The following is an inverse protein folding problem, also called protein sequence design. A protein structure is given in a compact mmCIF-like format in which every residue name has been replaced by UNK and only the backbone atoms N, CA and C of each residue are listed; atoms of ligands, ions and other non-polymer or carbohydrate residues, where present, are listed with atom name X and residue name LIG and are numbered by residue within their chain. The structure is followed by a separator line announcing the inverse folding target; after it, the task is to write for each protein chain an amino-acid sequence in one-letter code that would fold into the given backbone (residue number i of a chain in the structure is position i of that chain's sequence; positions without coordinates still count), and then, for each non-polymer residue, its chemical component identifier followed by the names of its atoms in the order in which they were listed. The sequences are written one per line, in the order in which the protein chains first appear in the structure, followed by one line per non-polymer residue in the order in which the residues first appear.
data_IF_813057717167
#
_entry.id   IF_813057717167
#
_cell.length_a   1.000
_cell.length_b   1.000
_cell.length_c   1.000
_cell.angle_alpha   90.00
_cell.angle_beta   90.00
_cell.angle_gamma   90.00
#
_symmetry.space_group_name_H-M   'P 1'
#
loop_
_entity.id
_entity.type
_entity.pdbx_description
1 polymer ?
#
# COMPACT_ATOMS: atom_id res chain seq x y z
N UNK A 1 46.45 61.54 24.24
CA UNK A 1 45.67 61.63 22.83
C UNK A 1 45.82 60.66 21.49
N UNK A 2 44.71 59.17 21.38
CA UNK A 2 45.01 58.75 20.68
C UNK A 2 43.56 58.90 19.83
N UNK A 3 43.96 58.97 18.21
CA UNK A 3 42.71 59.07 17.42
C UNK A 3 41.96 57.73 17.53
N UNK A 4 40.65 57.51 16.97
CA UNK A 4 40.28 58.28 15.40
C UNK A 4 39.48 57.54 14.75
N UNK A 5 38.42 57.01 14.59
CA UNK A 5 37.42 56.18 13.55
C UNK A 5 37.76 55.09 13.11
N UNK A 6 36.62 54.05 12.99
CA UNK A 6 35.65 53.57 12.68
C UNK A 6 34.61 52.25 12.98
N UNK A 7 33.70 52.42 12.86
CA UNK A 7 32.23 51.66 13.08
C UNK A 7 32.03 51.21 11.56
N UNK A 8 32.22 49.95 12.12
CA UNK A 8 32.06 48.80 10.85
C UNK A 8 30.96 48.07 11.48
N UNK A 9 29.48 48.23 11.33
CA UNK A 9 28.68 47.40 11.60
C UNK A 9 28.45 46.09 10.49
N UNK A 10 28.41 45.09 10.83
CA UNK A 10 28.02 43.93 10.12
C UNK A 10 26.81 43.42 10.68
N UNK A 11 25.98 43.17 9.72
CA UNK A 11 24.80 42.40 10.01
C UNK A 11 24.65 40.91 9.59
N UNK A 12 24.43 40.00 10.23
CA UNK A 12 23.59 38.66 9.63
C UNK A 12 24.12 37.48 8.81
N UNK A 13 24.19 36.66 9.51
CA UNK A 13 23.93 35.15 8.43
C UNK A 13 23.87 34.17 9.13
N UNK A 14 22.67 33.57 9.95
CA UNK A 14 22.08 32.16 10.37
C UNK A 14 20.61 32.38 9.86
N UNK A 15 20.48 31.89 8.78
CA UNK A 15 18.90 31.41 8.35
C UNK A 15 19.21 30.94 6.78
N UNK A 16 19.44 29.80 6.60
CA UNK A 16 19.54 28.70 5.22
C UNK A 16 19.30 27.63 5.45
N UNK A 17 19.59 26.48 6.75
CA UNK A 17 19.10 25.45 7.27
C UNK A 17 17.99 25.08 7.42
N UNK A 18 17.18 25.85 7.90
CA UNK A 18 15.69 25.38 8.58
C UNK A 18 14.64 25.77 7.45
N UNK A 19 15.12 26.72 6.24
CA UNK A 19 14.24 26.42 5.34
C UNK A 19 14.30 25.51 4.19
N UNK A 20 15.04 24.91 4.21
CA UNK A 20 15.01 23.47 3.46
C UNK A 20 14.73 22.52 4.26
N UNK A 21 15.00 22.13 5.22
CA UNK A 21 14.08 21.08 6.16
C UNK A 21 12.61 21.41 5.89
N UNK A 22 12.25 23.08 6.19
CA UNK A 22 10.94 22.83 5.93
C UNK A 22 10.24 22.98 4.41
N UNK A 23 11.40 23.02 3.36
CA UNK A 23 10.29 22.52 2.04
C UNK A 23 11.01 20.83 1.82
N UNK A 24 11.42 20.23 2.19
CA UNK A 24 11.60 18.65 2.17
C UNK A 24 10.80 18.04 2.88
N UNK A 25 9.66 19.16 3.93
CA UNK A 25 8.67 18.16 4.48
C UNK A 25 7.56 18.58 3.83
N UNK A 26 7.43 19.67 2.33
CA UNK A 26 6.37 20.12 2.12
C UNK A 26 6.45 19.61 1.05
N UNK A 27 6.39 18.25 0.15
CA UNK A 27 6.48 17.38 -1.01
C UNK A 27 6.86 15.90 -0.86
N UNK A 28 6.92 15.99 0.43
CA UNK A 28 6.81 14.10 0.70
C UNK A 28 5.23 13.77 1.22
N UNK A 29 5.08 12.68 1.00
CA UNK A 29 3.44 12.23 0.88
C UNK A 29 3.47 11.11 2.28
N UNK A 30 3.03 11.66 3.64
CA UNK A 30 2.90 10.22 4.37
C UNK A 30 1.34 9.32 4.06
N UNK A 31 1.75 7.99 4.13
CA UNK A 31 0.59 7.56 3.86
C UNK A 31 0.16 6.47 4.52
N UNK A 32 0.96 6.86 5.83
CA UNK A 32 1.03 6.06 6.92
C UNK A 32 -0.31 5.57 7.60
N UNK A 33 -1.34 6.61 7.82
CA UNK A 33 -2.66 6.47 8.12
C UNK A 33 -3.24 5.28 7.42
N UNK A 34 -3.15 4.88 6.22
CA UNK A 34 -4.01 4.38 5.10
C UNK A 34 -3.41 2.54 5.45
N UNK A 35 -2.32 2.49 5.88
CA UNK A 35 -1.85 1.07 6.04
C UNK A 35 -2.79 0.49 6.96
N UNK A 36 -3.64 0.46 7.64
CA UNK A 36 -4.36 0.19 8.53
C UNK A 36 -6.15 0.16 7.57
N UNK A 37 -5.85 -0.16 6.23
CA UNK A 37 -6.67 -0.33 5.37
C UNK A 37 -6.13 -1.47 4.52
N UNK A 38 -4.92 -1.33 4.16
CA UNK A 38 -4.58 -2.11 3.31
C UNK A 38 -3.73 -3.48 3.42
N UNK A 39 -4.40 -4.50 4.02
CA UNK A 39 -4.01 -5.33 4.56
C UNK A 39 -3.00 -6.66 3.61
N UNK A 40 -1.92 -7.25 3.88
CA UNK A 40 -1.20 -8.04 3.33
C UNK A 40 -1.74 -9.89 3.16
N UNK A 41 -1.71 -9.63 2.12
CA UNK A 41 -2.72 -11.57 1.49
C UNK A 41 -2.96 -12.42 2.40
N UNK A 42 -2.21 -12.46 3.12
CA UNK A 42 -2.01 -13.59 4.43
C UNK A 42 -2.70 -13.85 5.57
N UNK A 43 -3.80 -12.57 5.86
CA UNK A 43 -4.51 -12.24 6.87
C UNK A 43 -6.20 -11.19 6.65
N UNK A 44 -7.12 -12.43 6.72
CA UNK A 44 -7.95 -11.46 6.17
C UNK A 44 -8.33 -9.97 6.55
N UNK A 45 -8.59 -8.73 5.96
CA UNK A 45 -8.50 -7.54 6.88
C UNK A 45 -10.19 -7.57 7.53
N UNK A 46 -10.03 -6.81 8.63
CA UNK A 46 -10.94 -6.94 9.01
C UNK A 46 -12.38 -6.49 8.25
N UNK A 47 -13.01 -8.18 7.97
CA UNK A 47 -14.65 -7.63 7.05
C UNK A 47 -14.92 -6.16 7.08
N UNK A 48 -15.25 -5.52 5.83
CA UNK A 48 -16.31 -4.45 5.88
C UNK A 48 -17.37 -4.69 6.87
N UNK A 49 -17.18 -4.28 7.75
CA UNK A 49 -18.41 -4.25 9.17
C UNK A 49 -19.80 -4.25 7.82
N UNK A 50 -20.05 -3.53 7.42
CA UNK A 50 -21.34 -3.29 6.51
C UNK A 50 -21.14 -4.78 5.80
N UNK A 51 -20.52 -5.11 5.31
CA UNK A 51 -20.66 -6.54 3.64
C UNK A 51 -20.66 -8.04 4.79
N UNK A 52 -20.23 -7.67 6.42
CA UNK A 52 -20.38 -8.33 7.60
C UNK A 52 -22.07 -8.60 8.02
N UNK A 53 -22.89 -7.13 7.88
CA UNK A 53 -23.95 -6.73 8.69
C UNK A 53 -24.96 -7.24 7.36
N UNK A 54 -24.17 -7.08 5.73
CA UNK A 54 -24.84 -7.32 4.70
C UNK A 54 -24.94 -8.74 4.72
N UNK A 55 -24.46 -9.69 4.74
CA UNK A 55 -23.83 -10.79 4.99
C UNK A 55 -24.97 -11.87 5.94
N UNK A 56 -25.15 -11.08 7.11
CA UNK A 56 -25.79 -11.68 8.54
C UNK A 56 -27.23 -11.17 7.86
N UNK A 57 -27.78 -10.26 7.17
CA UNK A 57 -29.09 -9.95 7.17
C UNK A 57 -29.69 -10.57 5.97
N UNK A 58 -28.59 -10.80 5.00
CA UNK A 58 -29.44 -12.13 3.72
C UNK A 58 -29.78 -13.07 4.53
N UNK A 59 -28.95 -14.14 5.56
CA UNK A 59 -29.03 -15.05 6.22
C UNK A 59 -30.15 -15.18 6.98
N UNK A 60 -29.93 -14.15 7.59
CA UNK A 60 -31.77 -13.91 8.64
C UNK A 60 -32.92 -13.75 7.80
N UNK A 61 -32.93 -13.24 6.20
CA UNK A 61 -33.59 -12.75 5.61
C UNK A 61 -34.30 -14.36 4.75
N UNK A 62 -33.39 -15.57 4.31
CA UNK A 62 -33.15 -16.34 3.59
C UNK A 62 -34.18 -17.48 4.76
N UNK A 63 -33.04 -17.63 6.17
CA UNK A 63 -33.85 -18.49 7.04
C UNK A 63 -35.13 -17.82 7.69
N UNK A 64 -35.49 -16.71 7.56
CA UNK A 64 -37.01 -16.74 7.98
C UNK A 64 -37.68 -16.84 6.83
N UNK A 65 -37.63 -16.74 5.57
CA UNK A 65 -38.30 -17.35 4.64
C UNK A 65 -38.75 -18.76 3.88
N UNK A 66 -37.11 -19.97 4.62
CA UNK A 66 -37.10 -20.73 4.72
C UNK A 66 -38.22 -21.70 5.51
N UNK A 67 -38.11 -20.79 7.19
CA UNK A 67 -38.76 -21.20 7.90
C UNK A 67 -39.98 -21.08 7.08
N UNK A 68 -40.89 -20.67 6.73
CA UNK A 68 -42.38 -19.55 6.34
C UNK A 68 -42.87 -20.45 5.66
N UNK A 69 -41.60 -21.25 4.53
CA UNK A 69 -42.11 -22.17 3.67
C UNK A 69 -42.30 -23.92 3.95
N UNK A 70 -41.11 -23.96 5.39
CA UNK A 70 -41.65 -24.98 5.71
C UNK A 70 -42.89 -25.37 6.35
N UNK A 71 -43.01 -24.13 7.20
CA UNK A 71 -44.37 -24.34 8.21
C UNK A 71 -45.95 -24.43 6.62
N UNK A 72 -45.73 -23.28 6.06
CA UNK A 72 -46.74 -23.42 4.69
C UNK A 72 -46.96 -24.73 4.03
N UNK A 73 -46.13 -25.17 3.46
CA UNK A 73 -45.76 -26.30 2.64
C UNK A 73 -45.50 -27.30 2.80
N UNK A 74 -44.91 -27.66 4.08
CA UNK A 74 -44.46 -28.85 5.24
C UNK A 74 -43.39 -29.43 4.04
N UNK A 75 -42.39 -28.90 3.02
CA UNK A 75 -41.55 -29.51 2.00
C UNK A 75 -40.46 -29.27 3.00
N UNK A 76 -39.48 -30.86 2.71
CA UNK A 76 -37.88 -29.93 3.57
C UNK A 76 -37.17 -29.88 2.05
N UNK A 77 -37.88 -30.39 1.14
CA UNK A 77 -36.74 -30.02 -0.05
C UNK A 77 -36.62 -28.17 -0.44
N UNK A 78 -37.85 -27.26 -0.21
CA UNK A 78 -37.91 -26.33 -0.53
C UNK A 78 -36.96 -25.53 0.55
N UNK A 79 -36.69 -26.11 1.67
CA UNK A 79 -35.75 -25.52 2.79
C UNK A 79 -34.84 -25.73 2.65
N UNK A 80 -34.18 -26.83 2.43
CA UNK A 80 -32.35 -27.22 2.06
C UNK A 80 -32.41 -26.32 0.83
N UNK A 81 -33.30 -26.15 -0.63
CA UNK A 81 -32.85 -25.08 -1.60
C UNK A 81 -32.83 -23.90 -0.65
N UNK A 82 -33.42 -23.03 -0.14
CA UNK A 82 -33.42 -21.66 0.55
C UNK A 82 -31.96 -21.60 1.33
N UNK A 83 -31.90 -22.73 1.86
CA UNK A 83 -30.05 -22.96 2.46
C UNK A 83 -28.53 -23.15 1.60
N UNK A 84 -29.21 -23.91 0.96
CA UNK A 84 -27.94 -23.90 -0.57
C UNK A 84 -28.20 -22.34 -0.89
N UNK A 85 -29.10 -21.78 -1.36
CA UNK A 85 -28.86 -20.24 -1.70
C UNK A 85 -28.46 -19.25 -1.22
N UNK A 86 -29.03 -19.45 0.42
CA UNK A 86 -28.73 -18.75 1.04
C UNK A 86 -27.11 -18.21 1.29
N UNK A 87 -26.69 -19.66 1.68
CA UNK A 87 -24.85 -20.53 1.74
C UNK A 87 -24.45 -19.66 0.40
N UNK A 88 -24.76 -20.14 -0.72
CA UNK A 88 -24.02 -18.87 -1.93
C UNK A 88 -23.96 -17.80 -2.30
N UNK A 89 -25.02 -16.97 -1.81
CA UNK A 89 -24.98 -15.93 -1.92
C UNK A 89 -23.95 -15.54 -0.65
N UNK A 90 -24.02 -16.22 0.40
CA UNK A 90 -22.66 -15.51 1.13
C UNK A 90 -21.70 -15.73 1.32
N UNK A 91 -21.44 -16.93 0.67
CA UNK A 91 -20.21 -17.51 -0.23
C UNK A 91 -19.63 -16.36 -0.92
N UNK A 92 -20.22 -16.09 -2.01
CA UNK A 92 -20.08 -14.81 -2.89
C UNK A 92 -19.76 -13.63 -2.12
N UNK A 93 -20.31 -13.06 -1.29
CA UNK A 93 -20.05 -11.52 -0.51
C UNK A 93 -18.96 -11.98 -0.04
N UNK A 94 -18.83 -12.88 0.72
CA UNK A 94 -17.27 -13.59 1.54
C UNK A 94 -15.94 -13.20 0.95
N UNK A 95 -16.50 -14.01 -0.54
CA UNK A 95 -15.70 -14.17 -1.92
C UNK A 95 -14.91 -12.68 -2.19
N UNK A 96 -15.81 -11.56 -2.67
CA UNK A 96 -15.75 -10.31 -2.47
C UNK A 96 -14.96 -9.59 -1.65
N UNK A 97 -15.60 -9.23 -0.37
CA UNK A 97 -14.56 -8.92 0.34
C UNK A 97 -13.36 -8.93 0.91
N UNK A 98 -13.12 -10.36 0.55
CA UNK A 98 -11.56 -10.90 1.17
C UNK A 98 -10.64 -10.44 -0.18
N UNK A 99 -11.36 -10.71 -1.46
CA UNK A 99 -10.60 -9.86 -2.65
C UNK A 99 -10.74 -8.77 -2.57
N UNK A 100 -11.64 -7.88 -2.42
CA UNK A 100 -11.37 -6.83 -2.09
C UNK A 100 -10.30 -5.76 -0.68
N UNK A 101 -10.51 -6.54 0.29
CA UNK A 101 -9.35 -6.40 0.76
C UNK A 101 -8.29 -6.95 0.69
N UNK A 102 -7.70 -7.89 0.30
CA UNK A 102 -6.56 -8.08 -0.41
C UNK A 102 -5.79 -7.41 -1.44
N UNK A 103 -6.68 -6.53 -2.04
CA UNK A 103 -6.16 -5.47 -3.09
C UNK A 103 -6.50 -6.36 -4.53
N UNK A 104 -6.81 -7.69 -4.45
CA UNK A 104 -6.86 -8.41 -5.32
C UNK A 104 -7.32 -8.07 -6.76
N UNK A 105 -8.82 -7.02 -6.19
CA UNK A 105 -9.67 -6.41 -7.33
C UNK A 105 -8.74 -5.65 -8.46
N UNK A 106 -8.06 -4.52 -7.88
CA UNK A 106 -7.71 -3.22 -7.95
C UNK A 106 -6.46 -4.32 -8.78
N UNK A 107 -5.48 -4.84 -8.46
CA UNK A 107 -4.43 -5.70 -9.15
C UNK A 107 -4.80 -6.11 -10.31
N UNK A 108 -5.98 -7.05 -10.52
CA UNK A 108 -6.80 -7.53 -11.85
C UNK A 108 -6.84 -6.53 -12.39
N UNK A 109 -7.58 -5.14 -12.46
CA UNK A 109 -7.55 -4.62 -12.88
C UNK A 109 -6.76 -4.14 -13.68
N UNK A 110 -5.62 -3.38 -12.65
CA UNK A 110 -4.28 -2.94 -13.37
C UNK A 110 -3.90 -4.02 -14.50
N UNK A 111 -3.76 -5.31 -13.91
CA UNK A 111 -3.35 -6.03 -15.35
C UNK A 111 -3.84 -6.15 -16.57
N UNK A 112 -5.36 -6.28 -16.09
CA UNK A 112 -5.97 -6.11 -17.67
C UNK A 112 -6.27 -4.67 -18.18
N UNK A 113 -5.63 -3.98 -17.82
CA UNK A 113 -5.57 -2.37 -18.42
C UNK A 113 -4.11 -2.78 -19.52
N UNK A 114 -4.83 -2.45 -20.37
CA UNK A 114 -3.53 -2.32 -21.98
C UNK A 114 -2.76 -1.08 -21.29
N UNK A 115 -1.08 -1.06 -21.88
CA UNK A 115 -0.14 -0.51 -21.49
C UNK A 115 -0.32 0.40 -22.33
N UNK A 116 -1.00 2.03 -21.61
CA UNK A 116 -0.56 3.36 -22.87
C UNK A 116 0.59 3.57 -23.16
N UNK A 117 0.71 4.81 -24.35
CA UNK A 117 2.13 5.00 -24.43
C UNK A 117 1.58 6.53 -24.47
N UNK A 118 3.01 7.49 -24.17
CA UNK A 118 2.50 8.98 -23.25
C UNK A 118 2.56 9.83 -25.07
N UNK A 119 3.53 8.94 -26.04
CA UNK A 119 3.26 9.28 -26.91
C UNK A 119 1.96 9.65 -27.79
N UNK A 120 0.99 8.64 -27.50
CA UNK A 120 -0.18 8.52 -28.62
C UNK A 120 -1.42 9.39 -27.46
N UNK A 121 -1.32 8.54 -26.31
CA UNK A 121 -2.59 9.47 -25.23
C UNK A 121 -2.57 10.63 -25.11
N UNK A 122 -4.14 10.85 -25.41
CA UNK A 122 -4.65 12.44 -24.94
C UNK A 122 -4.37 12.70 -23.70
N UNK A 123 -4.78 14.27 -23.42
CA UNK A 123 -5.04 14.95 -22.19
C UNK A 123 -5.96 14.72 -21.52
N UNK A 124 -5.94 14.34 -19.91
CA UNK A 124 -7.06 14.19 -19.69
C UNK A 124 -7.41 12.77 -19.79
N UNK A 125 -7.03 11.87 -20.06
CA UNK A 125 -7.10 10.23 -20.43
C UNK A 125 -6.50 9.51 -19.07
N UNK A 126 -7.26 8.27 -18.59
CA UNK A 126 -6.56 7.49 -17.58
C UNK A 126 -5.75 6.98 -18.62
N UNK A 127 -4.55 6.59 -18.20
CA UNK A 127 -3.76 6.10 -18.68
C UNK A 127 -2.44 5.17 -18.02
N UNK A 128 -2.47 3.86 -18.02
CA UNK A 128 -0.99 2.70 -18.17
C UNK A 128 0.17 2.65 -18.06
N UNK A 129 0.89 3.70 -17.58
CA UNK A 129 2.41 3.65 -17.94
C UNK A 129 3.47 2.59 -17.56
N UNK A 130 3.74 1.98 -18.52
CA UNK A 130 5.29 0.89 -17.41
C UNK A 130 6.57 1.53 -18.42
N UNK A 131 7.39 2.17 -17.03
CA UNK A 131 8.43 2.43 -17.35
C UNK A 131 9.36 2.44 -16.21
N UNK A 132 10.80 2.74 -16.35
CA UNK A 132 11.94 2.48 -15.43
C UNK A 132 11.50 4.02 -14.97
N UNK A 133 11.74 4.04 -13.76
CA UNK A 133 11.61 5.47 -12.26
C UNK A 133 12.81 6.19 -12.21
N UNK A 134 12.82 7.19 -12.15
CA UNK A 134 14.01 8.26 -11.60
C UNK A 134 13.72 9.08 -10.66
N UNK A 135 14.25 9.40 -9.83
CA UNK A 135 13.86 9.99 -8.67
C UNK A 135 13.25 11.72 -8.90
N UNK A 136 12.42 12.19 -8.55
CA UNK A 136 12.34 14.12 -8.42
C UNK A 136 13.43 14.79 -7.97
N UNK A 137 12.95 15.67 -7.78
CA UNK A 137 13.46 16.77 -6.41
C UNK A 137 13.95 16.03 -4.96
N UNK A 138 13.55 15.03 -4.72
CA UNK A 138 13.25 14.63 -2.92
C UNK A 138 13.17 12.91 -3.57
N UNK A 139 14.48 12.35 -2.84
CA UNK A 139 14.37 11.17 -2.84
C UNK A 139 14.54 10.94 -1.28
N UNK A 140 13.33 9.27 -1.44
CA UNK A 140 13.23 8.66 0.00
C UNK A 140 14.50 7.64 0.17
N UNK A 141 14.42 7.79 1.66
CA UNK A 141 15.58 6.51 1.83
C UNK A 141 14.67 5.02 3.06
N UNK A 142 15.04 3.84 2.76
CA UNK A 142 13.99 2.89 2.89
C UNK A 142 14.56 3.06 4.83
N UNK A 143 13.43 2.38 5.58
CA UNK A 143 13.49 2.88 7.05
C UNK A 143 14.54 1.76 7.23
N UNK A 144 14.32 0.26 7.27
CA UNK A 144 15.19 -0.80 7.71
C UNK A 144 16.78 -0.60 6.93
N UNK A 145 16.39 -1.26 6.02
CA UNK A 145 17.19 -1.32 4.81
C UNK A 145 18.03 -0.48 4.50
N UNK A 146 18.01 0.61 4.70
CA UNK A 146 18.69 2.28 4.00
C UNK A 146 18.83 1.98 3.45
N UNK A 147 17.80 1.57 1.78
CA UNK A 147 17.92 1.98 0.32
C UNK A 147 17.80 3.01 0.25
N UNK A 148 18.61 3.98 -0.60
CA UNK A 148 18.74 4.96 -0.76
C UNK A 148 17.67 5.46 -2.21
N UNK A 149 17.82 6.52 -2.56
CA UNK A 149 17.28 7.02 -4.35
C UNK A 149 15.54 5.98 -3.97
N UNK A 150 14.87 6.13 -3.40
CA UNK A 150 13.51 5.56 -3.33
C UNK A 150 12.56 6.59 -3.63
N UNK A 151 11.41 6.45 -4.48
CA UNK A 151 10.46 7.17 -4.67
C UNK A 151 8.91 6.50 -3.52
N UNK A 152 9.37 5.57 -3.69
CA UNK A 152 8.56 4.92 -2.41
C UNK A 152 8.94 3.95 -1.58
N UNK A 153 8.47 4.18 -0.36
CA UNK A 153 8.84 3.84 0.98
C UNK A 153 7.59 2.93 1.63
N UNK A 154 7.58 1.59 2.09
CA UNK A 154 6.75 0.90 3.21
C UNK A 154 7.57 0.09 4.65
N UNK A 155 7.35 0.35 5.20
CA UNK A 155 7.79 -0.30 6.73
C UNK A 155 6.68 -0.86 7.61
N UNK A 156 6.33 -1.72 7.59
CA UNK A 156 5.30 -2.96 8.38
C UNK A 156 5.71 -3.57 9.48
N UNK A 157 5.35 -3.02 10.83
CA UNK A 157 6.13 -4.06 12.05
C UNK A 157 4.17 -4.69 12.40
N UNK A 158 4.46 -6.15 12.19
CA UNK A 158 3.36 -6.91 12.99
C UNK A 158 4.06 -7.50 14.18
N UNK A 159 2.61 -7.46 15.37
CA UNK A 159 3.05 -8.43 15.96
C UNK A 159 2.10 -9.33 16.13
N UNK A 160 2.53 -11.31 16.57
CA UNK A 160 1.44 -12.00 16.88
C UNK A 160 0.63 -11.37 18.42
N UNK A 161 -0.16 -11.88 18.23
CA UNK A 161 -1.73 -11.89 19.05
C UNK A 161 -1.13 -13.11 19.80
N UNK A 162 -1.26 -13.55 21.02
CA UNK A 162 -0.77 -14.41 22.08
C UNK A 162 -1.64 -15.29 21.85
N UNK A 163 -1.32 -16.37 21.39
CA UNK A 163 -2.14 -17.80 21.54
C UNK A 163 -0.88 -18.98 22.76
N UNK A 164 -1.79 -18.78 23.48
CA UNK A 164 -0.97 -20.24 24.81
C UNK A 164 -0.72 -21.33 23.98
N UNK A 165 0.07 -21.89 23.46
CA UNK A 165 1.03 -23.25 23.46
C UNK A 165 2.19 -22.69 22.68
N UNK A 166 3.52 -24.04 23.51
CA UNK A 166 4.53 -24.05 22.60
C UNK A 166 4.79 -24.69 21.40
N UNK A 167 4.80 -23.69 20.13
CA UNK A 167 4.73 -24.05 18.91
C UNK A 167 6.37 -24.20 18.30
N UNK A 168 6.48 -25.57 17.73
CA UNK A 168 7.74 -25.94 17.19
C UNK A 168 7.94 -25.48 16.30
N UNK A 169 6.96 -25.16 14.79
CA UNK A 169 7.38 -24.23 13.86
C UNK A 169 7.21 -22.62 13.62
N UNK A 170 8.18 -21.93 14.07
CA UNK A 170 7.89 -20.33 14.25
C UNK A 170 7.81 -20.04 12.62
N UNK A 171 8.46 -20.46 12.16
CA UNK A 171 8.14 -19.53 10.60
C UNK A 171 7.07 -19.20 10.01
N UNK A 172 5.71 -20.28 10.42
CA UNK A 172 4.48 -19.85 9.69
C UNK A 172 3.18 -19.79 10.92
N UNK A 173 3.47 -20.32 12.32
CA UNK A 173 1.92 -20.21 13.09
C UNK A 173 1.73 -19.18 13.55
N UNK A 174 1.96 -18.20 13.59
CA UNK A 174 1.37 -17.09 13.95
C UNK A 174 0.09 -16.87 13.20
N UNK A 175 -0.75 -17.17 14.04
CA UNK A 175 -2.29 -16.88 13.22
C UNK A 175 -3.42 -15.84 12.74
N UNK A 176 -2.77 -14.96 14.00
CA UNK A 176 -3.30 -13.60 14.01
C UNK A 176 -1.72 -12.92 14.14
N UNK A 177 -1.41 -12.37 12.89
CA UNK A 177 -0.36 -10.94 13.01
C UNK A 177 -1.56 -9.96 12.80
N UNK A 178 -1.05 -9.14 13.83
CA UNK A 178 -1.97 -7.67 14.09
C UNK A 178 -0.34 -6.61 13.44
N UNK A 179 -1.29 -5.57 12.86
CA UNK A 179 -0.19 -4.54 12.27
C UNK A 179 -0.20 -3.81 13.26
N UNK A 180 0.77 -3.00 13.77
CA UNK A 180 1.56 -2.55 15.34
C UNK A 180 1.98 -1.09 14.56
N UNK A 181 3.08 -0.79 13.07
CA UNK A 181 3.08 0.35 13.03
C UNK A 181 3.29 0.19 11.45
N UNK A 182 2.96 1.28 10.88
CA UNK A 182 3.00 1.42 9.62
C UNK A 182 3.70 2.87 9.43
N UNK A 183 4.88 2.37 8.18
CA UNK A 183 5.15 4.10 7.86
C UNK A 183 5.23 3.79 6.22
N UNK A 184 4.92 4.66 5.79
CA UNK A 184 4.75 4.33 4.67
C UNK A 184 4.54 6.24 3.72
N UNK A 185 5.86 6.20 2.72
CA UNK A 185 6.07 7.51 2.18
C UNK A 185 6.07 7.44 0.58
N UNK A 186 5.76 8.50 0.01
CA UNK A 186 5.88 8.77 -1.56
C UNK A 186 6.20 9.99 -1.51
N UNK A 187 7.35 10.10 -2.36
CA UNK A 187 7.52 11.72 -3.28
C UNK A 187 7.29 11.96 -4.61
N UNK A 188 7.35 12.99 -5.69
CA UNK A 188 6.96 12.66 -6.79
C UNK A 188 7.86 12.62 -7.67
N UNK A 189 8.18 11.70 -8.58
CA UNK A 189 8.92 11.01 -9.67
C UNK A 189 9.10 11.27 -11.14
N UNK A 190 9.66 10.70 -11.65
CA UNK A 190 9.75 10.94 -13.02
C UNK A 190 9.54 9.49 -13.37
N UNK A 191 8.47 8.65 -14.53
CA UNK A 191 8.32 7.51 -15.52
C UNK A 191 8.78 7.54 -16.42
N UNK A 192 9.74 7.43 -17.19
CA UNK A 192 9.82 6.54 -18.33
C UNK A 192 9.56 5.81 -19.29
N UNK A 193 8.78 6.09 -19.77
CA UNK A 193 7.47 5.13 -20.86
C UNK A 193 8.73 4.40 -21.51
N UNK A 194 8.56 2.69 -21.28
CA UNK A 194 9.37 1.92 -22.11
C UNK A 194 9.05 1.87 -23.39
N UNK A 195 7.72 2.24 -23.80
CA UNK A 195 7.02 2.44 -25.56
C UNK A 195 7.50 3.60 -25.94
N UNK A 196 7.46 4.49 -25.35
CA UNK A 196 8.10 6.06 -26.42
C UNK A 196 8.65 6.61 -25.95
N UNK A 197 9.94 6.10 -24.58
CA UNK A 197 11.10 6.57 -24.62
C UNK A 197 11.01 8.17 -23.56
N UNK A 198 9.34 8.92 -23.84
CA UNK A 198 9.21 9.92 -23.08
C UNK A 198 8.95 10.26 -21.78
N UNK A 199 9.49 10.62 -20.96
CA UNK A 199 9.36 11.13 -19.56
C UNK A 199 8.08 11.82 -19.55
N UNK A 200 7.49 11.27 -18.32
CA UNK A 200 6.04 12.05 -17.57
C UNK A 200 7.11 11.74 -15.82
N UNK A 201 6.44 13.07 -15.31
CA UNK A 201 6.05 13.36 -13.60
C UNK A 201 5.13 12.95 -12.99
N UNK A 202 5.51 12.33 -12.42
CA UNK A 202 4.17 11.51 -11.27
C UNK A 202 3.71 12.43 -10.32
N UNK A 203 2.80 12.96 -9.99
CA UNK A 203 2.13 13.80 -8.95
C UNK A 203 1.77 12.80 -7.75
N UNK A 204 2.63 12.43 -7.02
CA UNK A 204 2.81 10.95 -6.09
C UNK A 204 2.95 11.67 -4.32
N UNK A 205 3.49 12.84 -4.34
CA UNK A 205 4.39 13.29 -3.23
C UNK A 205 2.80 14.38 -2.82
N UNK A 206 3.43 15.20 -2.07
CA UNK A 206 2.33 16.36 -0.96
C UNK A 206 0.96 16.12 -2.16
N UNK A 207 0.58 15.97 -0.39
CA UNK A 207 -1.25 15.94 -0.77
C UNK A 207 -1.82 15.13 -2.19
N UNK A 208 -1.24 13.84 -2.62
CA UNK A 208 -1.89 13.25 -3.73
C UNK A 208 -2.33 11.85 -3.26
N UNK A 209 -3.26 11.13 -2.98
CA UNK A 209 -4.02 10.09 -3.32
C UNK A 209 -3.19 8.96 -3.74
N UNK A 210 -2.90 8.11 -2.90
CA UNK A 210 -1.56 7.16 -3.79
C UNK A 210 -2.02 5.44 -3.33
N UNK A 211 -1.95 4.67 -4.36
CA UNK A 211 -2.97 3.42 -4.10
C UNK A 211 -1.49 2.49 -4.66
N UNK A 212 -0.65 2.37 -3.33
CA UNK A 212 0.48 1.11 -3.51
C UNK A 212 0.15 -0.46 -3.89
N UNK A 213 0.32 -1.01 -4.96
CA UNK A 213 0.78 -2.44 -5.08
C UNK A 213 1.64 -3.02 -4.95
N UNK A 214 1.91 -2.84 -3.99
CA UNK A 214 3.61 -3.28 -3.54
C UNK A 214 3.41 -4.54 -2.51
N UNK A 215 3.91 -5.66 -2.84
CA UNK A 215 4.16 -6.64 -2.35
C UNK A 215 5.26 -6.22 -1.06
N UNK A 216 5.68 -6.21 0.09
CA UNK A 216 6.42 -5.91 1.04
C UNK A 216 7.14 -7.31 1.51
N UNK A 217 8.65 -7.34 1.62
CA UNK A 217 9.48 -8.38 1.42
C UNK A 217 9.58 -8.74 3.50
N UNK A 218 9.44 -10.03 3.70
CA UNK A 218 9.27 -10.22 5.18
C UNK A 218 11.69 -10.30 5.42
N UNK A 219 11.66 -9.14 5.96
CA UNK A 219 12.91 -8.95 6.52
C UNK A 219 13.15 -9.59 7.73
N UNK A 220 12.45 -9.31 9.02
CA UNK A 220 12.98 -9.74 10.11
C UNK A 220 11.51 -10.79 10.89
N UNK A 221 11.70 -12.07 10.80
CA UNK A 221 10.63 -12.43 11.91
C UNK A 221 11.48 -12.93 13.21
N UNK A 222 11.15 -12.73 14.11
CA UNK A 222 11.98 -13.14 15.92
C UNK A 222 11.23 -14.14 15.88
N UNK A 223 11.33 -14.83 17.14
CA UNK A 223 11.31 -15.99 17.71
C UNK A 223 11.25 -16.05 19.01
N UNK A 224 10.12 -16.49 19.84
CA UNK A 224 10.27 -16.68 21.37
C UNK A 224 11.63 -16.21 22.00
N UNK A 225 12.41 -17.15 21.64
CA UNK A 225 13.91 -17.37 22.59
C UNK A 225 14.90 -16.60 21.27
N UNK A 226 14.86 -15.82 20.20
CA UNK A 226 15.61 -15.12 19.30
C UNK A 226 15.95 -13.89 19.79
N UNK A 227 17.27 -14.01 20.75
CA UNK A 227 17.60 -12.14 20.79
C UNK A 227 17.11 -11.26 19.97
N UNK A 228 17.00 -10.26 19.93
CA UNK A 228 16.97 -9.57 18.69
C UNK A 228 18.09 -8.27 18.75
N UNK A 229 18.20 -8.53 17.32
CA UNK A 229 19.78 -7.36 16.78
C UNK A 229 20.02 -6.23 17.28
N UNK A 230 21.18 -5.76 17.28
CA UNK A 230 21.13 -4.14 18.06
C UNK A 230 20.37 -3.41 17.04
N UNK A 231 20.50 -3.65 15.99
CA UNK A 231 20.43 -2.41 14.69
C UNK A 231 18.62 -2.50 15.16
N UNK A 232 17.99 -3.80 15.21
CA UNK A 232 16.41 -3.90 15.19
C UNK A 232 15.78 -3.29 16.69
N UNK A 233 16.72 -3.39 17.74
CA UNK A 233 16.52 -2.48 18.93
C UNK A 233 16.04 -1.49 18.63
N UNK A 234 17.29 -0.28 17.93
CA UNK A 234 17.73 0.82 17.84
C UNK A 234 16.65 1.48 17.35
N UNK A 235 16.22 0.75 15.82
CA UNK A 235 15.09 1.01 14.95
C UNK A 235 13.68 1.23 16.13
N UNK A 236 13.78 0.22 16.84
CA UNK A 236 12.53 0.18 17.33
C UNK A 236 12.20 1.60 18.79
N UNK A 237 13.76 1.75 18.98
CA UNK A 237 13.97 2.40 20.49
C UNK A 237 13.49 4.08 19.64
N UNK A 238 14.51 3.92 18.63
CA UNK A 238 14.09 5.79 17.55
C UNK A 238 12.11 5.83 17.51
N UNK A 239 11.26 4.81 17.43
CA UNK A 239 9.56 5.02 17.33
C UNK A 239 9.09 4.72 18.40
N UNK A 240 9.83 4.65 19.46
CA UNK A 240 9.22 4.53 20.67
C UNK A 240 8.09 3.27 20.80
N UNK A 241 8.81 2.29 20.30
CA UNK A 241 8.12 0.75 20.21
C UNK A 241 8.64 -0.07 21.15
N UNK A 242 7.70 -0.10 21.80
CA UNK A 242 8.29 -1.45 22.93
C UNK A 242 8.94 -2.81 22.71
N UNK A 243 9.89 -2.56 23.06
CA UNK A 243 10.84 -3.87 22.67
C UNK A 243 10.71 -5.47 23.74
N UNK A 244 10.05 -4.93 24.49
CA UNK A 244 9.83 -5.68 26.15
C UNK A 244 8.33 -6.76 26.31
N UNK A 245 7.94 -5.78 25.82
CA UNK A 245 6.48 -6.91 25.31
C UNK A 245 6.08 -8.07 24.40
N UNK A 246 6.96 -8.12 23.30
CA UNK A 246 6.75 -8.98 21.81
C UNK A 246 6.99 -10.01 21.53
N UNK A 247 7.22 -11.32 21.97
CA UNK A 247 8.05 -12.64 21.68
C UNK A 247 7.89 -13.14 20.05
N UNK A 248 7.40 -12.30 19.38
CA UNK A 248 7.03 -12.50 18.29
C UNK A 248 6.80 -11.30 17.75
N UNK A 249 8.00 -10.85 16.61
CA UNK A 249 7.44 -9.61 15.69
C UNK A 249 7.88 -10.02 14.53
N UNK A 250 7.30 -8.92 13.06
CA UNK A 250 7.81 -9.40 11.79
C UNK A 250 8.03 -8.15 11.24
N UNK A 251 8.66 -7.91 10.97
CA UNK A 251 9.36 -6.36 9.91
C UNK A 251 9.48 -6.62 8.71
N UNK A 252 8.53 -6.34 7.83
CA UNK A 252 8.41 -6.03 6.43
C UNK A 252 9.03 -4.70 5.76
N UNK A 253 9.46 -4.71 4.82
CA UNK A 253 9.95 -3.71 3.92
C UNK A 253 9.66 -3.79 2.71
N UNK A 254 8.77 -2.55 2.13
CA UNK A 254 9.03 -2.54 0.33
C UNK A 254 9.30 -1.09 0.06
N UNK A 255 10.14 -0.95 -1.27
CA UNK A 255 9.97 0.30 -1.69
C UNK A 255 10.55 0.05 -3.52
N UNK A 256 10.61 1.18 -3.87
CA UNK A 256 10.50 1.35 -5.29
C UNK A 256 12.01 2.62 -5.74
N UNK A 257 13.04 1.61 -5.23
CA UNK A 257 14.55 2.42 -6.07
C UNK A 257 14.12 3.34 -7.32
N UNK A 258 15.12 4.11 -7.42
CA UNK A 258 15.66 4.69 -9.26
C UNK A 258 16.34 3.37 -10.22
N UNK A 259 15.70 3.62 -11.38
CA UNK A 259 15.82 2.28 -11.92
C UNK A 259 15.10 1.20 -12.02
N UNK A 260 14.53 0.70 -11.04
CA UNK A 260 13.54 -0.08 -11.23
C UNK A 260 12.30 -0.09 -12.01
N UNK A 261 11.51 -1.13 -12.59
CA UNK A 261 10.22 -1.08 -13.55
C UNK A 261 9.08 -1.38 -12.97
N UNK A 262 8.32 0.59 -12.74
CA UNK A 262 6.77 0.38 -12.12
C UNK A 262 5.70 0.64 -13.61
N UNK A 263 4.67 -0.27 -12.69
CA UNK A 263 3.17 0.49 -13.79
C UNK A 263 2.84 1.27 -13.20
N UNK A 264 2.62 2.86 -13.54
CA UNK A 264 2.08 3.93 -13.06
C UNK A 264 0.59 4.19 -13.70
N UNK A 265 -0.59 4.27 -13.13
CA UNK A 265 -1.77 4.80 -13.50
C UNK A 265 -2.28 5.68 -12.95
N UNK A 266 -2.96 6.29 -13.80
CA UNK A 266 -2.93 7.92 -13.50
C UNK A 266 -3.96 8.65 -14.58
N UNK A 267 -4.43 9.65 -14.32
CA UNK A 267 -4.98 11.43 -15.50
C UNK A 267 -3.72 11.80 -16.38
N UNK A 268 -3.22 11.51 -17.23
CA UNK A 268 -2.57 12.17 -17.92
C UNK A 268 -3.21 13.67 -18.36
N UNK A 269 -1.89 14.96 -17.49
CA UNK A 269 -1.99 16.11 -18.71
C UNK A 269 -0.64 16.63 -18.89
N UNK A 270 -1.13 17.46 -20.24
CA UNK A 270 0.03 17.42 -21.46
C UNK A 270 0.20 19.56 -21.08
N UNK A 271 -1.28 20.23 -20.38
CA UNK A 271 -1.24 21.18 -20.42
C UNK A 271 -0.14 22.28 -20.14
N UNK A 272 1.00 21.93 -19.89
CA UNK A 272 2.23 22.80 -19.23
C UNK A 272 3.37 22.42 -19.98
N UNK A 273 3.21 21.20 -21.59
CA UNK A 273 4.28 21.05 -22.28
C UNK A 273 4.93 19.42 -21.89
N UNK A 274 5.23 19.43 -20.48
CA UNK A 274 5.68 18.31 -20.11
C UNK A 274 4.84 17.59 -19.52
N UNK A 275 4.58 16.32 -19.72
CA UNK A 275 3.77 15.35 -19.51
C UNK A 275 3.52 15.12 -17.89
N UNK A 276 2.31 15.26 -17.32
CA UNK A 276 2.15 15.05 -15.53
C UNK A 276 1.31 13.76 -15.65
N UNK A 277 1.49 12.81 -14.63
CA UNK A 277 0.54 12.15 -14.09
C UNK A 277 -0.49 12.23 -12.38
N UNK A 278 -1.59 12.53 -12.74
CA UNK A 278 -2.03 12.67 -11.39
C UNK A 278 -3.11 12.30 -10.82
N UNK A 279 -3.30 11.82 -9.60
CA UNK A 279 -4.76 11.18 -9.06
C UNK A 279 -5.84 11.50 -9.70
N UNK A 280 -6.92 10.76 -10.01
CA UNK A 280 -7.69 10.93 -11.10
C UNK A 280 -8.83 11.45 -9.89
N UNK A 281 -10.03 12.88 -10.52
CA UNK A 281 -10.23 13.63 -9.35
C UNK A 281 -11.62 12.80 -8.75
N UNK A 282 -11.96 12.28 -9.11
CA UNK A 282 -13.40 10.92 -8.94
C UNK A 282 -12.66 9.81 -8.41
N UNK A 283 -13.29 9.02 -7.73
CA UNK A 283 -12.98 7.57 -7.33
C UNK A 283 -13.21 6.59 -8.98
N UNK A 284 -12.20 6.40 -9.29
CA UNK A 284 -13.10 4.79 -10.45
C UNK A 284 -13.17 3.77 -10.11
N UNK A 285 -13.94 3.04 -11.03
CA UNK A 285 -14.91 2.24 -10.52
C UNK A 285 -13.88 1.13 -11.42
N UNK A 286 -13.42 0.31 -10.56
CA UNK A 286 -12.76 -1.26 -11.21
C UNK A 286 -13.73 -2.02 -12.77
N UNK A 287 -14.84 -1.78 -12.16
CA UNK A 287 -16.00 -2.80 -13.01
C UNK A 287 -16.53 -3.81 -12.37
N UNK A 288 -17.23 -4.51 -12.77
CA UNK A 288 -17.88 -5.65 -12.72
C UNK A 288 -17.06 -6.91 -13.49
N UNK A 289 -16.53 -7.70 -13.36
CA UNK A 289 -15.91 -8.92 -13.67
C UNK A 289 -16.58 -9.89 -13.37
N UNK A 290 -17.68 -10.17 -14.30
CA UNK A 290 -18.91 -11.56 -14.08
C UNK A 290 -17.77 -13.05 -14.11
N UNK A 291 -16.80 -12.78 -14.83
CA UNK A 291 -16.04 -14.26 -14.93
C UNK A 291 -14.98 -14.75 -13.86
N UNK A 292 -14.87 -13.76 -12.67
CA UNK A 292 -14.05 -13.80 -11.78
C UNK A 292 -14.99 -13.41 -10.23
N UNK A 293 -16.07 -13.60 -10.47
CA UNK A 293 -17.56 -13.21 -9.95
C UNK A 293 -17.00 -11.87 -8.68
N UNK A 294 -16.14 -10.94 -9.38
CA UNK A 294 -15.67 -10.06 -8.41
C UNK A 294 -17.03 -8.49 -8.84
N UNK A 295 -17.20 -7.91 -7.81
CA UNK A 295 -17.88 -6.70 -7.45
C UNK A 295 -16.57 -5.76 -7.70
N UNK A 296 -17.52 -4.48 -8.55
CA UNK A 296 -16.98 -3.21 -8.58
C UNK A 296 -16.20 -2.67 -7.68
N UNK A 297 -14.87 -2.32 -7.44
CA UNK A 297 -14.23 -1.65 -6.43
C UNK A 297 -13.92 -0.26 -6.99
N UNK A 298 -14.22 0.81 -5.83
CA UNK A 298 -13.40 2.26 -6.53
C UNK A 298 -11.98 2.60 -5.64
N UNK A 299 -11.23 3.25 -6.30
CA UNK A 299 -10.10 3.49 -6.10
C UNK A 299 -9.81 4.64 -6.14
N UNK A 300 -9.25 6.05 -5.31
CA UNK A 300 -9.24 6.85 -5.47
C UNK A 300 -7.39 7.37 -5.62
N UNK A 301 -6.86 7.77 -6.59
CA UNK A 301 -5.80 7.65 -6.21
C UNK A 301 -4.46 6.93 -7.38
N UNK A 302 -3.11 7.93 -7.51
CA UNK A 302 -2.40 7.00 -8.01
C UNK A 302 -1.67 5.71 -7.59
N UNK A 303 -1.96 4.89 -8.85
CA UNK A 303 -1.60 3.32 -8.09
C UNK A 303 -0.27 2.90 -9.08
N UNK A 304 0.38 2.78 -7.93
CA UNK A 304 1.65 2.34 -8.59
C UNK A 304 1.92 0.96 -8.37
N UNK A 305 2.50 0.22 -9.46
CA UNK A 305 2.49 -1.22 -9.31
C UNK A 305 3.92 -1.68 -9.72
N UNK A 306 4.85 -2.57 -9.03
CA UNK A 306 5.76 -3.35 -8.95
C UNK A 306 5.55 -4.17 -10.38
N UNK A 307 6.81 -4.46 -11.53
CA UNK A 307 5.96 -4.94 -12.66
C UNK A 307 7.05 -6.10 -12.51
N UNK A 308 8.41 -6.17 -12.05
CA UNK A 308 9.65 -7.40 -11.52
C UNK A 308 9.72 -7.23 -10.41
N UNK A 309 10.19 -8.01 -9.63
CA UNK A 309 10.89 -8.30 -8.26
C UNK A 309 12.22 -9.04 -8.69
N UNK A 310 12.77 -9.02 -9.66
CA UNK A 310 13.76 -9.76 -10.24
C UNK A 310 14.86 -9.05 -9.87
N UNK A 311 14.64 -7.98 -9.87
CA UNK A 311 16.01 -6.57 -9.63
C UNK A 311 16.61 -6.66 -8.07
N UNK A 312 16.30 -7.16 -7.20
CA UNK A 312 16.67 -7.26 -5.77
C UNK A 312 18.24 -8.49 -5.80
N UNK A 313 18.76 -7.85 -6.70
CA UNK A 313 20.40 -8.32 -6.13
C UNK A 313 20.69 -8.97 -4.84
N UNK A 314 20.98 -10.12 -4.92
CA UNK A 314 21.40 -10.75 -3.90
C UNK A 314 22.84 -9.91 -3.23
N UNK A 315 22.86 -9.36 -2.10
CA UNK A 315 23.96 -8.57 -1.61
C UNK A 315 24.94 -9.96 -1.53
N UNK A 316 26.04 -8.94 -2.73
CA UNK A 316 27.09 -9.72 -2.90
C UNK A 316 28.04 -9.97 -1.62
N UNK A 317 27.87 -11.51 -0.91
CA UNK A 317 28.95 -11.93 0.34
C UNK A 317 30.02 -11.31 0.10
N UNK A 318 30.41 -10.21 0.97
CA UNK A 318 32.24 -10.10 1.25
C UNK A 318 32.32 -10.91 2.54
N UNK A 319 33.07 -11.98 1.90
CA UNK A 319 34.07 -12.97 2.98
C UNK A 319 34.83 -11.86 4.15
#
# INVERSE_FOLDING_TARGET
MLPGGEDGKRRGATTDDDDEAGATAASLNDLSATAGAAGNPRVPAPFPRAAAWAVAALLAVGIGLGALVLAVVQSAVLLVVALVLSAAVSAFFLWNASAAASGRVLRRFVDGLPASSLRVAADGQLVKITGFVSCGDISLISSYEKVENCVYTSTLLRKCGRWGSEVANVKNDCSRWKLTHAERFAADFYITDAKSGKRALVKAGYHSKVAPLIDENVLVTTSRNTELSSTLKCWLEERNLSSQEAPLIRLEEGYISEGMQLSVIGILSKKNGDPMIFPPPEPISTGCVLLSFLLPTYFDGIVLRLVDKSYVMPNSGIS
#
